data_IF_223508488254
#
_entry.id   IF_223508488254
#
_cell.length_a   1.000
_cell.length_b   1.000
_cell.length_c   1.000
_cell.angle_alpha   90.00
_cell.angle_beta   90.00
_cell.angle_gamma   90.00
#
_symmetry.space_group_name_H-M   'P 1'
#
loop_
_entity.id
_entity.type
_entity.pdbx_description
1 polymer ?
#
# COMPACT_ATOMS: atom_id res chain seq x y z
N UNK A 1 7.02 15.83 5.21
CA UNK A 1 7.98 15.07 5.19
C UNK A 1 7.92 13.92 6.60
N UNK A 2 6.56 13.20 6.44
CA UNK A 2 6.26 11.96 7.39
C UNK A 2 7.52 10.50 7.11
N UNK A 3 8.16 10.43 8.31
CA UNK A 3 9.03 9.13 7.95
C UNK A 3 8.22 8.10 8.05
N UNK A 4 7.89 7.42 6.90
CA UNK A 4 7.42 6.41 6.43
C UNK A 4 8.05 5.25 7.03
N UNK A 5 7.14 4.85 7.82
CA UNK A 5 6.94 3.53 8.46
C UNK A 5 6.67 2.02 8.06
N UNK A 6 6.49 1.08 7.70
CA UNK A 6 5.98 0.22 6.94
C UNK A 6 5.02 -0.75 7.93
N UNK A 7 6.36 -0.71 9.14
CA UNK A 7 5.68 -1.61 10.05
C UNK A 7 4.41 -1.59 10.44
N UNK A 8 3.87 -0.38 10.88
CA UNK A 8 2.40 0.44 11.19
C UNK A 8 1.51 0.37 10.28
N UNK A 9 1.50 -0.04 9.19
CA UNK A 9 1.04 -0.20 7.87
C UNK A 9 0.28 -1.56 7.72
N UNK A 10 0.84 -2.21 7.79
CA UNK A 10 0.79 -3.94 7.29
C UNK A 10 0.68 -4.86 9.12
N UNK A 11 -0.15 -4.50 9.51
CA UNK A 11 -0.32 -5.02 10.99
C UNK A 11 -0.26 -6.49 11.52
N UNK A 12 -1.12 -7.47 10.25
CA UNK A 12 -0.58 -8.85 10.80
C UNK A 12 0.52 -9.61 9.85
N UNK A 13 1.13 -8.66 9.14
CA UNK A 13 2.72 -9.40 8.04
C UNK A 13 3.61 -8.99 9.30
N UNK A 14 3.57 -7.58 9.99
CA UNK A 14 4.72 -7.43 11.06
C UNK A 14 4.52 -8.18 11.90
N UNK A 15 3.81 -8.97 12.92
CA UNK A 15 4.03 -10.03 14.03
C UNK A 15 4.90 -11.25 14.35
N UNK A 16 4.84 -11.61 12.49
CA UNK A 16 5.43 -12.83 11.65
C UNK A 16 6.94 -12.24 12.00
N UNK A 17 7.40 -11.09 11.31
CA UNK A 17 8.44 -10.75 11.28
C UNK A 17 8.96 -10.08 12.54
N UNK A 18 8.38 -9.79 13.69
CA UNK A 18 8.94 -9.62 14.42
C UNK A 18 9.84 -10.68 15.23
N UNK A 19 9.37 -12.04 14.87
CA UNK A 19 9.89 -13.16 15.60
C UNK A 19 11.51 -13.26 14.91
N UNK A 20 11.96 -12.92 13.89
CA UNK A 20 13.12 -13.21 13.22
C UNK A 20 13.84 -11.34 12.48
N UNK A 21 14.87 -11.47 13.31
CA UNK A 21 15.30 -9.75 12.68
C UNK A 21 15.65 -9.99 11.30
N UNK A 22 16.00 -11.12 10.78
CA UNK A 22 16.44 -11.03 9.24
C UNK A 22 15.17 -10.99 8.32
N UNK A 23 14.23 -11.74 8.57
CA UNK A 23 13.28 -11.79 8.06
C UNK A 23 12.29 -10.39 8.03
N UNK A 24 12.38 -9.40 9.42
CA UNK A 24 12.16 -8.37 9.56
C UNK A 24 12.64 -7.12 9.16
N UNK A 25 14.22 -7.59 7.99
CA UNK A 25 14.61 -6.79 7.47
C UNK A 25 14.44 -6.68 6.32
N UNK A 26 14.67 -8.14 5.72
CA UNK A 26 13.90 -8.45 4.34
C UNK A 26 12.44 -8.31 4.07
N UNK A 27 11.36 -7.95 4.94
CA UNK A 27 10.40 -7.23 4.92
C UNK A 27 10.24 -5.91 4.88
N UNK A 28 10.86 -5.04 5.43
CA UNK A 28 10.92 -4.11 5.48
C UNK A 28 11.27 -3.56 3.96
N UNK A 29 12.43 -3.99 3.72
CA UNK A 29 12.93 -3.82 2.47
C UNK A 29 11.85 -4.01 1.05
N UNK A 30 11.55 -5.27 1.38
CA UNK A 30 10.19 -5.03 0.61
C UNK A 30 9.25 -4.12 0.50
N UNK A 31 9.32 -3.87 1.32
CA UNK A 31 8.15 -2.41 1.59
C UNK A 31 8.65 -1.13 0.93
N UNK A 32 9.84 -1.12 1.29
CA UNK A 32 10.18 0.57 0.88
C UNK A 32 10.23 0.13 -0.81
N UNK A 33 10.84 -0.74 -1.49
CA UNK A 33 10.72 -0.71 -2.61
C UNK A 33 9.54 -1.30 -3.79
N UNK A 34 8.04 -1.74 -2.68
CA UNK A 34 6.72 -1.52 -3.34
C UNK A 34 6.70 -0.24 -3.21
N UNK A 35 6.68 0.74 -1.89
CA UNK A 35 6.58 2.12 -1.86
C UNK A 35 7.13 2.96 -3.46
N UNK A 36 8.21 2.51 -3.28
CA UNK A 36 9.39 3.36 -4.24
C UNK A 36 8.68 3.33 -5.51
N UNK A 37 8.42 2.26 -5.95
CA UNK A 37 7.69 1.85 -7.60
C UNK A 37 6.47 2.52 -7.50
N UNK A 38 5.54 2.66 -6.72
CA UNK A 38 4.19 3.30 -6.48
C UNK A 38 4.55 4.61 -6.84
N UNK A 39 5.17 5.49 -5.73
CA UNK A 39 5.73 6.36 -6.04
C UNK A 39 6.29 6.99 -7.60
N UNK A 40 6.88 5.95 -8.25
CA UNK A 40 7.65 6.10 -9.27
C UNK A 40 6.55 6.33 -10.51
N UNK A 41 5.96 5.22 -10.36
CA UNK A 41 4.50 5.15 -11.55
C UNK A 41 3.68 5.92 -11.56
N UNK A 42 3.10 6.59 -10.40
CA UNK A 42 2.15 8.04 -9.86
C UNK A 42 2.87 9.25 -10.46
N UNK A 43 4.25 9.52 -10.50
CA UNK A 43 5.00 10.34 -10.65
C UNK A 43 4.85 10.55 -12.01
N UNK A 44 5.23 9.10 -12.75
CA UNK A 44 5.44 8.67 -14.23
C UNK A 44 4.05 9.31 -14.77
N UNK A 45 2.78 8.36 -13.71
CA UNK A 45 1.26 9.39 -14.69
C UNK A 45 1.04 10.68 -14.59
N UNK A 46 1.38 11.21 -13.45
CA UNK A 46 1.40 12.85 -13.25
C UNK A 46 1.96 13.57 -14.43
N UNK A 47 3.46 12.99 -14.67
CA UNK A 47 4.08 13.85 -16.09
C UNK A 47 3.40 13.99 -17.26
N UNK A 48 2.81 12.10 -17.52
CA UNK A 48 2.15 12.43 -19.24
C UNK A 48 0.67 13.17 -18.90
N UNK A 49 0.15 13.20 -17.80
CA UNK A 49 -1.18 13.88 -17.94
C UNK A 49 -2.16 13.14 -18.01
N UNK A 50 -1.96 11.65 -17.73
CA UNK A 50 -2.56 10.80 -17.22
C UNK A 50 -3.34 10.11 -15.69
N UNK A 51 -2.27 10.95 -14.96
CA UNK A 51 -2.89 11.67 -13.75
C UNK A 51 -3.12 12.88 -13.13
N UNK A 52 -4.37 13.33 -12.48
CA UNK A 52 -4.27 14.78 -11.73
C UNK A 52 -4.75 14.96 -10.09
N UNK A 53 -3.63 15.00 -9.14
CA UNK A 53 -4.03 15.28 -8.14
C UNK A 53 -3.24 17.19 -7.32
N UNK A 54 -3.58 17.31 -6.70
CA UNK A 54 -3.53 17.86 -5.48
C UNK A 54 -2.09 17.67 -4.71
N UNK A 55 -2.44 16.60 -4.46
CA UNK A 55 -1.59 15.95 -3.40
C UNK A 55 -0.15 15.26 -3.78
N UNK A 56 1.29 15.33 -3.14
CA UNK A 56 2.24 14.87 -3.58
C UNK A 56 1.49 13.31 -3.75
N UNK A 57 2.87 12.75 -4.53
CA UNK A 57 2.61 11.45 -5.00
C UNK A 57 3.24 10.17 -4.34
N UNK A 58 4.38 10.27 -3.23
CA UNK A 58 4.59 9.93 -1.47
C UNK A 58 3.30 9.74 -0.88
N UNK A 59 2.26 10.73 -0.87
CA UNK A 59 1.35 10.78 0.03
C UNK A 59 0.10 10.10 -0.73
N UNK A 60 -0.14 10.01 -1.93
CA UNK A 60 -1.18 9.38 -2.82
C UNK A 60 -0.22 7.79 -2.77
N UNK A 61 0.61 7.29 -3.28
CA UNK A 61 1.34 6.24 -2.83
C UNK A 61 0.92 5.83 -1.30
N UNK A 62 0.97 6.58 -0.39
CA UNK A 62 0.16 5.63 0.97
C UNK A 62 -1.09 5.20 0.66
N UNK A 63 -1.69 4.96 -0.28
CA UNK A 63 -3.08 4.38 -0.83
C UNK A 63 -2.60 3.10 -0.60
N UNK A 64 -1.75 2.52 -0.82
CA UNK A 64 -1.31 0.91 -0.32
C UNK A 64 -1.20 0.61 1.16
N UNK A 65 -1.20 1.33 1.97
CA UNK A 65 -1.32 1.46 3.36
C UNK A 65 -2.05 -0.19 3.86
N UNK A 66 -3.80 0.62 3.44
CA UNK A 66 -4.67 -0.20 3.84
C UNK A 66 -4.88 -1.67 3.25
N UNK A 67 -4.18 -1.44 1.63
CA UNK A 67 -4.13 -2.64 1.39
C UNK A 67 -3.27 -3.95 1.63
N UNK A 68 -2.57 -3.99 2.34
CA UNK A 68 -1.72 -4.81 3.37
C UNK A 68 -2.48 -5.37 5.03
N UNK A 69 -3.41 -4.14 5.47
CA UNK A 69 -4.35 -4.54 6.59
C UNK A 69 -5.46 -5.56 5.74
N UNK A 70 -6.32 -4.60 4.68
CA UNK A 70 -7.23 -5.84 4.04
C UNK A 70 -6.63 -7.40 3.67
N UNK A 71 -5.39 -7.67 3.25
CA UNK A 71 -4.55 -9.25 2.83
C UNK A 71 -4.71 -9.78 4.34
N UNK A 72 -4.66 -9.57 5.53
CA UNK A 72 -4.50 -9.62 7.13
C UNK A 72 -6.58 -10.50 7.17
N UNK A 73 -7.09 -9.39 6.80
CA UNK A 73 -8.40 -10.04 6.99
C UNK A 73 -9.46 -10.40 5.85
N UNK A 74 -9.01 -10.68 4.68
CA UNK A 74 -9.04 -11.76 3.64
C UNK A 74 -8.32 -13.03 4.00
N UNK A 75 -7.32 -12.91 5.01
CA UNK A 75 -7.03 -14.15 5.42
C UNK A 75 -7.14 -15.15 6.36
N UNK A 76 -8.49 -13.89 7.22
CA UNK A 76 -8.29 -14.53 8.37
C UNK A 76 -10.30 -15.27 8.12
N UNK A 77 -10.84 -14.19 7.34
CA UNK A 77 -12.24 -14.74 7.25
C UNK A 77 -12.59 -14.13 5.78
N UNK A 78 -12.54 -15.49 4.67
CA UNK A 78 -13.08 -15.37 3.84
C UNK A 78 -14.55 -15.01 3.11
N UNK A 79 -15.49 -14.53 3.84
CA UNK A 79 -16.75 -14.22 4.16
C UNK A 79 -16.55 -12.55 4.64
N UNK A 80 -15.59 -12.19 5.09
CA UNK A 80 -16.06 -10.62 5.26
C UNK A 80 -15.34 -9.61 4.21
N UNK A 81 -14.83 -10.32 3.00
CA UNK A 81 -13.88 -9.23 2.13
C UNK A 81 -13.69 -10.33 0.82
N UNK A 82 -14.45 -10.27 -0.51
CA UNK A 82 -13.86 -11.10 -1.53
C UNK A 82 -12.75 -10.50 -2.33
N UNK A 83 -12.30 -10.63 -3.25
CA UNK A 83 -11.01 -10.41 -4.47
C UNK A 83 -12.17 -9.08 -5.03
N UNK A 84 -13.40 -9.20 -5.37
CA UNK A 84 -14.30 -8.22 -5.87
C UNK A 84 -14.20 -7.23 -5.36
N UNK A 85 -14.83 -6.93 -4.07
CA UNK A 85 -14.82 -5.95 -3.10
C UNK A 85 -13.89 -5.14 -2.65
N UNK A 86 -12.47 -6.19 -2.94
CA UNK A 86 -10.81 -5.85 -2.33
C UNK A 86 -10.93 -4.51 -3.81
N UNK A 87 -10.91 -5.95 -5.05
CA UNK A 87 -10.35 -4.73 -6.70
C UNK A 87 -11.55 -3.65 -6.18
N UNK A 88 -13.01 -3.38 -5.91
CA UNK A 88 -13.37 -2.27 -6.20
C UNK A 88 -13.38 -1.45 -5.26
N UNK A 89 -12.79 -1.72 -3.77
CA UNK A 89 -12.31 -0.73 -2.58
C UNK A 89 -10.87 -0.20 -3.13
N UNK A 90 -10.00 -0.57 -3.89
CA UNK A 90 -8.80 -0.16 -4.19
C UNK A 90 -9.00 0.35 -5.47
N UNK A 91 -10.02 -0.15 -6.35
CA UNK A 91 -10.25 1.25 -7.72
C UNK A 91 -10.87 2.24 -6.85
N UNK A 92 -11.73 2.42 -6.20
CA UNK A 92 -12.59 3.89 -5.76
C UNK A 92 -11.49 4.66 -5.28
N UNK A 93 -10.35 3.83 -4.32
CA UNK A 93 -9.65 4.83 -3.86
C UNK A 93 -8.85 5.56 -4.96
N UNK A 94 -8.23 4.66 -6.27
CA UNK A 94 -7.36 5.16 -7.31
C UNK A 94 -7.80 6.65 -7.80
N UNK A 95 -9.60 5.94 -7.91
CA UNK A 95 -10.24 7.40 -8.47
C UNK A 95 -10.39 8.47 -7.59
N UNK A 96 -10.69 8.26 -6.75
CA UNK A 96 -10.63 10.14 -5.77
C UNK A 96 -9.16 10.35 -5.79
N UNK A 97 -7.96 9.71 -5.78
CA UNK A 97 -6.84 10.49 -5.14
C UNK A 97 -6.37 10.91 -6.80
N UNK A 98 -6.48 10.32 -8.02
CA UNK A 98 -5.83 10.21 -9.15
C UNK A 98 -6.56 10.68 -9.99
N UNK A 99 -7.74 11.22 -10.10
CA UNK A 99 -8.56 10.84 -11.61
C UNK A 99 -9.86 12.46 -11.03
#
# INVERSE_FOLDING_TARGET
>A
MADWNPISACGAKAVLADSDPDIKAAYLLTMNMWHAETVAIIEQGLASGEFRSAEPAADIAALYRPVCGLDGIYALDAQALDEAAFSRYVNKMITLELF
#
